data_IF_090585036114
#
_entry.id   IF_090585036114
#
_cell.length_a   1.000
_cell.length_b   1.000
_cell.length_c   1.000
_cell.angle_alpha   90.00
_cell.angle_beta   90.00
_cell.angle_gamma   90.00
#
_symmetry.space_group_name_H-M   'P 1'
#
loop_
_entity.id
_entity.type
_entity.pdbx_description
1 polymer ?
#
# COMPACT_ATOMS: atom_id res chain seq x y z
N UNK A 1 -0.86 9.12 2.38
CA UNK A 1 -2.72 9.76 2.02
C UNK A 1 -3.25 9.38 1.03
N UNK A 2 -4.39 10.40 1.03
CA UNK A 2 -5.60 9.82 0.36
C UNK A 2 -5.35 10.27 -1.28
N UNK A 3 -4.55 9.36 -1.93
CA UNK A 3 -4.69 9.35 -3.41
C UNK A 3 -5.49 9.44 -4.21
N UNK A 4 -7.28 9.01 -3.35
CA UNK A 4 -8.15 8.85 -4.50
C UNK A 4 -8.14 8.24 -5.42
N UNK A 5 -7.33 6.56 -5.28
CA UNK A 5 -7.05 5.52 -6.54
C UNK A 5 -7.66 4.24 -5.36
N UNK A 6 -8.46 3.34 -6.51
CA UNK A 6 -8.58 1.95 -5.98
C UNK A 6 -7.35 0.83 -6.67
N UNK A 7 -6.79 0.89 -6.24
CA UNK A 7 -5.61 -0.14 -6.83
C UNK A 7 -5.52 -1.68 -6.34
N UNK A 8 -6.74 -2.13 -5.77
CA UNK A 8 -6.53 -3.39 -5.60
C UNK A 8 -5.11 -4.28 -5.02
N UNK A 9 -5.03 -5.66 -5.60
CA UNK A 9 -3.64 -5.68 -5.56
C UNK A 9 -2.76 -5.53 -6.42
N UNK A 10 -2.50 -4.19 -7.24
CA UNK A 10 -1.71 -4.01 -8.72
C UNK A 10 -0.56 -3.66 -7.71
N UNK A 11 0.46 -4.04 -8.38
CA UNK A 11 1.56 -4.10 -8.15
C UNK A 11 2.45 -5.09 -7.10
N UNK A 12 2.81 -5.87 -7.90
CA UNK A 12 3.08 -7.37 -7.47
C UNK A 12 4.21 -6.98 -7.61
N UNK A 13 5.40 -8.22 -7.12
CA UNK A 13 6.87 -8.36 -7.72
C UNK A 13 7.06 -9.43 -7.81
N UNK A 14 8.29 -8.96 -9.33
CA UNK A 14 8.62 -10.47 -10.18
C UNK A 14 9.98 -10.89 -9.21
N UNK A 15 9.80 -12.26 -8.60
CA UNK A 15 10.77 -12.52 -8.29
C UNK A 15 11.87 -12.90 -9.68
N UNK A 16 12.89 -11.86 -9.65
CA UNK A 16 13.99 -12.55 -10.33
C UNK A 16 14.62 -13.33 -10.13
N UNK A 17 14.75 -14.87 -10.67
CA UNK A 17 14.55 -16.09 -10.10
C UNK A 17 16.31 -16.12 -9.79
N UNK A 18 16.75 -15.06 -9.00
CA UNK A 18 18.17 -15.28 -8.28
C UNK A 18 17.60 -15.65 -7.00
N UNK A 19 18.73 -16.41 -6.20
CA UNK A 19 18.16 -16.96 -5.12
C UNK A 19 19.25 -15.96 -4.38
N UNK A 20 18.44 -15.95 -2.73
CA UNK A 20 18.51 -14.76 -2.02
C UNK A 20 18.78 -13.47 -2.16
N UNK A 21 17.93 -12.22 -1.29
CA UNK A 21 18.34 -11.19 -1.07
C UNK A 21 17.31 -10.36 -2.39
N UNK A 22 16.76 -9.71 -2.35
CA UNK A 22 15.58 -9.02 -1.41
C UNK A 22 14.12 -9.11 -2.11
N UNK A 23 13.07 -10.27 -1.46
CA UNK A 23 11.92 -10.30 -1.90
C UNK A 23 10.95 -9.08 -1.22
N UNK A 24 10.92 -7.85 -2.25
CA UNK A 24 9.79 -7.06 -1.96
C UNK A 24 8.69 -8.16 -1.47
N UNK A 25 7.72 -7.97 -0.75
CA UNK A 25 7.15 -9.25 -0.69
C UNK A 25 5.54 -8.99 -1.44
N UNK A 26 4.89 -9.69 -1.84
CA UNK A 26 3.60 -9.28 -2.38
C UNK A 26 2.40 -8.77 -1.84
N UNK A 27 1.64 -7.87 -2.28
CA UNK A 27 0.60 -6.84 -1.34
C UNK A 27 -0.24 -7.97 -1.28
N UNK A 28 -1.47 -7.79 -0.68
CA UNK A 28 -2.70 -8.48 -0.04
C UNK A 28 -3.28 -6.87 0.24
N UNK A 29 -4.38 -6.63 -0.70
CA UNK A 29 -5.69 -5.71 -0.26
C UNK A 29 -6.90 -6.27 0.34
N UNK A 30 -7.45 -5.60 1.10
CA UNK A 30 -8.97 -5.97 1.63
C UNK A 30 -9.77 -5.31 0.39
N UNK A 31 -9.28 -4.17 0.39
CA UNK A 31 -9.85 -3.68 -1.02
C UNK A 31 -9.38 -4.19 -2.42
N UNK A 32 -10.28 -5.25 -2.75
CA UNK A 32 -10.07 -5.97 -3.91
C UNK A 32 -10.17 -4.91 -5.64
N UNK A 33 -10.75 -3.74 -5.37
CA UNK A 33 -11.23 -2.85 -6.56
C UNK A 33 -10.13 -2.40 -7.01
N UNK A 34 -10.51 -2.36 -8.59
CA UNK A 34 -9.26 -1.84 -9.75
C UNK A 34 -10.06 -0.92 -10.36
N UNK A 35 -9.59 0.49 -10.21
CA UNK A 35 -10.07 1.46 -11.28
C UNK A 35 -8.78 2.25 -12.14
N UNK A 36 -9.67 2.97 -12.87
CA UNK A 36 -8.05 4.02 -14.18
C UNK A 36 -7.00 4.40 -13.11
N UNK A 37 -7.65 5.55 -12.52
CA UNK A 37 -6.95 6.06 -11.46
C UNK A 37 -5.82 5.09 -10.61
N UNK A 38 -6.51 4.04 -10.45
CA UNK A 38 -5.23 2.91 -9.79
C UNK A 38 -4.26 2.66 -10.50
N UNK A 39 -4.79 2.00 -11.47
CA UNK A 39 -3.35 1.50 -12.98
C UNK A 39 -2.37 2.90 -13.42
N UNK A 40 -3.39 3.73 -13.59
CA UNK A 40 -2.07 5.40 -13.68
C UNK A 40 -1.78 5.63 -12.23
N UNK A 41 -1.57 5.53 -11.00
CA UNK A 41 -1.00 5.83 -10.24
C UNK A 41 0.12 4.19 -9.64
N UNK A 42 -0.38 3.21 -10.24
CA UNK A 42 1.21 1.96 -9.83
C UNK A 42 2.01 2.39 -11.61
N UNK A 43 1.38 2.63 -12.60
CA UNK A 43 1.87 3.03 -13.31
C UNK A 43 3.57 4.21 -12.78
N UNK A 44 2.71 5.07 -12.51
CA UNK A 44 3.42 6.55 -11.87
C UNK A 44 4.55 5.52 -11.00
N UNK A 45 4.06 4.88 -10.05
CA UNK A 45 5.13 4.35 -8.86
C UNK A 45 5.88 3.40 -9.48
N UNK A 46 5.85 2.41 -10.70
CA UNK A 46 6.79 1.84 -11.15
C UNK A 46 7.65 2.62 -12.43
N UNK A 47 7.44 3.65 -13.24
CA UNK A 47 8.32 4.53 -13.37
C UNK A 47 9.45 5.36 -12.46
N UNK A 48 9.05 5.10 -11.73
CA UNK A 48 9.39 6.21 -10.45
C UNK A 48 10.52 5.48 -9.80
N UNK A 49 10.70 3.86 -9.28
CA UNK A 49 10.78 2.99 -8.22
C UNK A 49 10.32 3.37 -6.80
N UNK A 50 8.32 4.16 -7.32
CA UNK A 50 7.98 3.83 -5.90
C UNK A 50 7.33 2.42 -5.46
N UNK A 51 7.17 2.49 -3.80
CA UNK A 51 6.87 0.90 -3.85
C UNK A 51 5.16 1.50 -2.61
N UNK A 52 4.10 0.70 -3.32
CA UNK A 52 3.02 0.87 -2.04
C UNK A 52 3.28 -0.23 -1.46
N UNK A 53 2.95 0.54 -0.09
CA UNK A 53 3.82 -0.09 1.27
C UNK A 53 2.03 -0.72 2.01
N UNK A 54 1.03 -0.91 1.85
CA UNK A 54 0.17 -1.19 2.57
C UNK A 54 -0.17 -2.62 2.15
N UNK A 55 -0.97 -3.38 2.73
CA UNK A 55 -0.72 -4.75 2.52
C UNK A 55 0.57 -5.47 2.14
N UNK A 56 2.01 -5.31 2.10
CA UNK A 56 3.10 -5.74 2.47
C UNK A 56 3.78 -5.14 3.60
N UNK A 57 4.14 -4.12 4.29
CA UNK A 57 4.59 -3.69 5.30
C UNK A 57 4.34 -4.28 6.59
N UNK A 58 5.22 -4.52 7.38
CA UNK A 58 4.99 -5.09 8.56
C UNK A 58 3.75 -4.17 9.73
N UNK A 59 3.01 -4.70 9.87
CA UNK A 59 1.58 -4.11 10.55
C UNK A 59 0.51 -4.30 9.41
N UNK A 60 0.74 -4.22 8.40
CA UNK A 60 -0.67 -3.81 7.83
C UNK A 60 -0.51 -5.20 6.84
N UNK A 61 0.14 -6.36 6.85
CA UNK A 61 0.09 -7.33 6.10
C UNK A 61 -1.14 -7.94 5.51
N UNK A 62 -2.68 -7.12 6.06
CA UNK A 62 -3.89 -7.72 5.35
C UNK A 62 -4.11 -6.45 4.42
N UNK A 63 -3.53 -5.35 4.15
CA UNK A 63 -3.98 -4.21 3.73
C UNK A 63 -5.29 -3.65 3.64
N UNK A 64 -5.07 -3.11 5.28
CA UNK A 64 -6.63 -2.80 5.71
C UNK A 64 -7.36 -1.11 5.03
N UNK A 65 -8.34 -1.37 5.09
CA UNK A 65 -9.15 -0.25 4.19
C UNK A 65 -9.25 0.97 5.15
N UNK A 66 -8.74 2.02 4.31
CA UNK A 66 -8.70 3.46 4.84
C UNK A 66 -9.68 4.25 4.87
N UNK A 67 -9.98 4.03 3.95
CA UNK A 67 -11.70 4.77 4.19
C UNK A 67 -13.33 3.82 4.65
N UNK A 68 -14.27 4.33 5.29
CA UNK A 68 -15.46 4.10 5.70
C UNK A 68 -16.38 4.49 4.84
N UNK A 69 -16.84 3.89 3.88
CA UNK A 69 -17.85 4.57 3.20
C UNK A 69 -19.70 4.51 3.95
N UNK A 70 -20.18 5.54 3.78
CA UNK A 70 -21.79 5.14 4.47
C UNK A 70 -22.56 3.28 4.04
N UNK A 71 -22.25 2.70 4.86
CA UNK A 71 -23.46 1.05 4.91
C UNK A 71 -22.01 -0.06 4.75
N UNK A 72 -22.71 -1.29 4.97
CA UNK A 72 -22.23 -2.29 5.12
C UNK A 72 -21.58 -2.67 4.13
N UNK A 73 -19.63 -2.57 3.92
CA UNK A 73 -19.18 -3.49 2.31
C UNK A 73 -18.63 -2.11 1.73
N UNK A 74 -18.84 -0.95 2.33
CA UNK A 74 -18.29 0.07 1.70
C UNK A 74 -16.86 0.94 1.79
N UNK A 75 -16.36 0.02 2.32
CA UNK A 75 -14.81 -0.17 3.23
C UNK A 75 -13.97 0.33 1.70
N UNK A 76 -13.01 1.20 1.46
CA UNK A 76 -12.45 1.48 0.36
C UNK A 76 -10.66 1.42 1.15
N UNK A 77 -9.73 1.06 0.20
CA UNK A 77 -8.41 1.85 0.88
C UNK A 77 -7.93 3.10 -0.45
N UNK A 78 -8.22 4.15 0.50
CA UNK A 78 -7.69 5.46 -0.94
C UNK A 78 -6.36 6.13 -0.07
N UNK A 79 -6.22 5.78 0.95
CA UNK A 79 -5.15 6.30 1.92
C UNK A 79 -3.59 5.39 1.60
N UNK A 80 -2.61 5.68 0.93
CA UNK A 80 -1.46 5.06 0.47
C UNK A 80 -0.17 5.67 1.25
N UNK A 81 0.44 4.85 1.38
CA UNK A 81 2.13 4.93 1.98
C UNK A 81 2.91 4.72 0.54
N UNK A 82 3.97 5.46 0.38
CA UNK A 82 4.56 5.33 -1.13
C UNK A 82 5.74 5.85 -0.87
N UNK A 83 6.93 4.71 -0.95
CA UNK A 83 8.17 4.45 -0.43
C UNK A 83 9.07 4.33 -1.44
N UNK A 84 9.68 5.24 -1.73
CA UNK A 84 10.87 4.96 -2.99
C UNK A 84 11.74 3.89 -2.51
N UNK A 85 11.95 3.18 -3.86
CA UNK A 85 13.14 2.02 -3.92
C UNK A 85 14.27 2.83 -3.39
N UNK A 86 15.55 2.25 -2.81
CA UNK A 86 17.07 2.24 -2.41
C UNK A 86 17.24 1.16 -2.96
N UNK A 87 18.66 0.96 -4.08
CA UNK A 87 19.07 0.03 -5.16
C UNK A 87 18.20 -1.14 -5.07
N UNK A 88 16.89 -0.91 -5.38
CA UNK A 88 16.09 -2.14 -5.76
C UNK A 88 15.54 -2.75 -4.65
N UNK A 89 15.57 -2.14 -3.59
CA UNK A 89 15.14 -2.76 -1.98
C UNK A 89 14.51 -1.74 -1.56
N UNK A 90 13.22 -2.43 -1.13
CA UNK A 90 12.65 -1.17 0.08
C UNK A 90 13.55 -1.33 1.51
N UNK A 91 13.37 0.66 1.92
CA UNK A 91 14.52 1.25 1.76
C UNK A 91 14.71 0.74 3.81
N UNK A 92 15.48 0.71 4.04
CA UNK A 92 15.94 0.38 5.30
C UNK A 92 15.86 1.17 6.58
N UNK A 93 15.34 2.15 6.29
CA UNK A 93 14.70 3.09 7.24
C UNK A 93 13.09 3.06 7.22
N UNK A 94 12.54 2.70 6.56
CA UNK A 94 11.18 2.04 6.76
C UNK A 94 10.82 0.99 8.05
N UNK A 95 10.02 1.20 8.68
CA UNK A 95 9.81 -0.08 9.66
C UNK A 95 8.29 -0.61 9.43
N UNK A 96 7.82 -0.05 8.69
CA UNK A 96 6.31 -0.61 8.30
C UNK A 96 5.17 0.30 9.23
N UNK A 97 4.03 -0.09 8.96
CA UNK A 97 2.94 1.24 9.07
C UNK A 97 1.86 -0.19 9.68
N UNK A 98 0.81 0.54 9.78
CA UNK A 98 -0.53 0.18 11.03
C UNK A 98 -1.73 1.52 9.51
N UNK A 99 -2.93 0.91 9.85
CA UNK A 99 -4.30 1.83 9.76
C UNK A 99 -4.76 1.63 11.25
N UNK A 100 -5.35 2.72 12.09
CA UNK A 100 -6.12 2.98 13.16
C UNK A 100 -7.35 3.40 12.90
N UNK A 101 -8.24 3.38 14.08
CA UNK A 101 -9.31 3.41 14.12
C UNK A 101 -9.48 4.71 15.32
N UNK A 102 -10.22 5.74 14.49
CA UNK A 102 -10.40 7.52 15.21
C UNK A 102 -12.08 7.52 15.10
N UNK A 103 -12.13 8.47 15.65
CA UNK A 103 -13.56 8.73 15.70
C UNK A 103 -13.53 10.54 15.04
N UNK A 104 -14.59 10.71 14.29
CA UNK A 104 -14.32 12.03 13.51
C UNK A 104 -14.35 12.14 12.46
N UNK A 105 -13.78 11.13 11.45
CA UNK A 105 -13.54 11.28 10.06
C UNK A 105 -14.19 9.55 9.49
N UNK A 106 -14.38 9.71 8.17
CA UNK A 106 -14.53 8.63 7.62
C UNK A 106 -13.48 8.10 6.90
N UNK A 107 -12.29 8.62 7.21
CA UNK A 107 -10.96 8.45 6.42
C UNK A 107 -10.24 7.55 8.28
N UNK A 108 -9.76 6.52 7.98
CA UNK A 108 -8.70 6.21 8.81
C UNK A 108 -7.43 6.56 9.16
N UNK A 109 -6.84 7.11 10.18
CA UNK A 109 -5.28 7.44 10.29
C UNK A 109 -4.73 6.11 9.80
N UNK A 110 -3.04 6.46 8.95
CA UNK A 110 -2.03 5.70 8.27
C UNK A 110 -1.20 6.02 9.53
N UNK A 111 -0.72 5.40 9.94
CA UNK A 111 1.04 5.54 11.15
C UNK A 111 1.79 4.36 10.43
N UNK A 112 3.23 5.13 9.96
CA UNK A 112 4.30 4.76 9.68
C UNK A 112 5.26 4.40 10.66
N UNK A 113 6.34 3.96 10.29
CA UNK A 113 7.85 4.09 11.55
C UNK A 113 8.58 4.08 10.65
N UNK A 114 9.56 4.62 11.21
CA UNK A 114 10.86 4.89 11.01
C UNK A 114 12.19 4.73 11.63
N UNK A 115 13.20 4.53 10.77
CA UNK A 115 14.41 4.90 11.74
C UNK A 115 14.26 5.87 12.95
#
# INVERSE_FOLDING_TARGET
>A
GDLNARIGELQGCASCGMEEEVRIGERIAQDKTERGEGRKLIGWCEERAFLVENGRARGDETGAITFIGEGAGLGSTLDYVLVRLEDEEEPKWFKGMKVEEQEGSDHRPVVYRLE
#
